data_IF_121168537253
#
_entry.id   IF_121168537253
#
_cell.length_a   1.000
_cell.length_b   1.000
_cell.length_c   1.000
_cell.angle_alpha   90.00
_cell.angle_beta   90.00
_cell.angle_gamma   90.00
#
_symmetry.space_group_name_H-M   'P 1'
#
loop_
_entity.id
_entity.type
_entity.pdbx_description
1 polymer ?
#
# COMPACT_ATOMS: atom_id res chain seq x y z
N UNK A 1 12.83 -12.80 4.41
CA UNK A 1 12.45 -14.33 5.11
C UNK A 1 10.81 -14.23 5.48
N UNK A 2 10.29 -13.26 5.79
CA UNK A 2 8.72 -13.13 5.50
C UNK A 2 7.98 -13.65 4.37
N UNK A 3 8.36 -13.12 3.27
CA UNK A 3 7.85 -13.23 2.44
C UNK A 3 7.76 -15.02 2.00
N UNK A 4 9.36 -15.42 2.10
CA UNK A 4 9.43 -17.19 2.18
C UNK A 4 8.91 -17.56 3.32
N UNK A 5 8.75 -17.36 4.21
CA UNK A 5 7.73 -18.03 5.38
C UNK A 5 6.62 -18.23 4.89
N UNK A 6 5.57 -16.88 4.64
CA UNK A 6 4.16 -16.46 4.28
C UNK A 6 3.99 -17.80 3.17
N UNK A 7 4.57 -17.10 1.96
CA UNK A 7 4.41 -18.28 0.55
C UNK A 7 4.67 -20.41 1.45
N UNK A 8 5.55 -20.29 2.14
CA UNK A 8 5.60 -21.56 2.52
C UNK A 8 4.15 -22.46 3.50
N UNK A 9 3.72 -21.16 4.31
CA UNK A 9 2.80 -22.00 5.59
C UNK A 9 1.12 -21.04 5.08
N UNK A 10 1.20 -20.07 4.44
CA UNK A 10 0.23 -19.88 3.53
C UNK A 10 0.42 -19.39 1.91
N UNK A 11 0.02 -20.50 1.36
CA UNK A 11 0.40 -20.17 -0.08
C UNK A 11 -0.31 -19.15 -0.90
N UNK A 12 -0.06 -18.33 -1.66
CA UNK A 12 -1.37 -17.28 -2.61
C UNK A 12 -1.61 -18.60 -3.52
N UNK A 13 -3.71 -18.68 -3.78
CA UNK A 13 -3.72 -19.55 -4.54
C UNK A 13 -3.72 -18.37 -5.94
N UNK A 14 -2.51 -18.49 -6.62
CA UNK A 14 -1.75 -17.80 -7.81
C UNK A 14 -2.73 -18.09 -8.86
N UNK A 15 -3.21 -19.31 -9.14
CA UNK A 15 -3.82 -20.13 -9.96
C UNK A 15 -5.59 -19.03 -10.54
N UNK A 16 -6.10 -18.59 -9.55
CA UNK A 16 -7.42 -17.75 -8.81
C UNK A 16 -6.61 -16.41 -9.22
N UNK A 17 -5.71 -15.58 -8.66
CA UNK A 17 -5.32 -14.21 -9.30
C UNK A 17 -5.19 -14.42 -10.95
N UNK A 18 -4.42 -15.01 -11.36
CA UNK A 18 -4.22 -15.10 -13.05
C UNK A 18 -5.46 -15.37 -13.93
N UNK A 19 -6.45 -16.13 -13.33
CA UNK A 19 -7.88 -16.45 -13.65
C UNK A 19 -8.92 -14.95 -13.86
N UNK A 20 -8.77 -14.10 -12.87
CA UNK A 20 -9.15 -13.48 -12.61
C UNK A 20 -9.49 -12.09 -13.89
N UNK A 21 -7.84 -12.51 -13.99
CA UNK A 21 -7.38 -11.05 -15.29
C UNK A 21 -8.08 -9.54 -14.57
N UNK A 22 -7.42 -9.20 -13.14
CA UNK A 22 -7.18 -8.07 -12.74
C UNK A 22 -5.77 -7.69 -12.67
N UNK A 23 -5.70 -6.79 -13.35
CA UNK A 23 -4.02 -6.48 -12.91
C UNK A 23 -3.70 -5.49 -11.81
N UNK A 24 -2.69 -6.24 -10.89
CA UNK A 24 -1.95 -6.11 -9.80
C UNK A 24 -0.45 -5.50 -10.33
N UNK A 25 -0.13 -4.15 -9.72
CA UNK A 25 0.79 -4.03 -9.93
C UNK A 25 1.70 -3.24 -8.29
N UNK A 26 2.92 -3.92 -8.82
CA UNK A 26 3.42 -3.40 -7.27
C UNK A 26 4.77 -2.32 -7.42
N UNK A 27 4.34 -1.27 -6.65
CA UNK A 27 5.10 0.46 -6.79
C UNK A 27 6.73 -0.06 -5.82
N UNK A 28 7.75 -0.05 -6.88
CA UNK A 28 8.84 -0.49 -6.41
C UNK A 28 10.00 1.19 -6.45
N UNK A 29 10.81 1.57 -6.08
CA UNK A 29 11.79 3.09 -5.95
C UNK A 29 12.63 2.22 -6.54
N UNK A 30 13.39 2.24 -7.68
CA UNK A 30 14.60 2.12 -8.74
C UNK A 30 16.27 2.96 -8.14
N UNK A 31 16.82 2.30 -7.78
CA UNK A 31 18.23 2.50 -7.12
C UNK A 31 19.17 3.78 -8.35
N UNK A 32 18.84 3.44 -9.27
CA UNK A 32 19.86 4.09 -10.23
C UNK A 32 19.33 5.61 -10.49
N UNK A 33 17.94 5.58 -10.71
CA UNK A 33 16.79 6.79 -11.04
C UNK A 33 16.15 7.44 -9.89
N UNK A 34 16.39 7.00 -9.02
CA UNK A 34 15.32 7.42 -7.92
C UNK A 34 13.65 7.60 -8.05
N UNK A 35 12.97 7.04 -9.16
CA UNK A 35 12.32 7.03 -9.56
C UNK A 35 11.53 5.58 -9.36
N UNK A 36 9.96 6.37 -9.09
CA UNK A 36 8.46 4.90 -8.94
C UNK A 36 8.67 4.23 -10.13
N UNK A 37 8.76 2.73 -10.21
CA UNK A 37 8.69 1.62 -11.03
C UNK A 37 7.35 1.20 -10.95
N UNK A 38 6.03 0.62 -11.65
CA UNK A 38 5.25 0.04 -11.16
C UNK A 38 4.88 -1.36 -11.97
N UNK A 39 6.05 -2.17 -11.22
CA UNK A 39 5.75 -3.67 -11.98
C UNK A 39 4.96 -4.26 -11.79
N UNK A 40 4.10 -4.88 -13.12
CA UNK A 40 2.88 -5.95 -13.38
C UNK A 40 3.39 -6.99 -12.62
N UNK A 41 2.78 -7.66 -11.56
CA UNK A 41 2.63 -8.30 -10.70
C UNK A 41 2.29 -9.72 -11.92
N UNK A 42 2.93 -11.20 -11.99
CA UNK A 42 2.49 -12.26 -12.14
C UNK A 42 2.99 -13.27 -11.23
N UNK A 43 2.41 -14.31 -12.12
CA UNK A 43 2.86 -15.72 -11.10
C UNK A 43 4.46 -15.98 -10.89
N UNK A 44 5.27 -15.48 -12.07
CA UNK A 44 6.27 -15.63 -12.47
C UNK A 44 7.49 -15.03 -11.77
N UNK A 45 6.75 -13.41 -11.60
CA UNK A 45 7.69 -12.34 -10.55
C UNK A 45 7.10 -12.06 -9.03
N UNK A 46 6.29 -12.70 -8.85
CA UNK A 46 5.50 -12.36 -7.42
C UNK A 46 6.39 -11.80 -6.41
N UNK A 47 7.08 -12.99 -6.25
CA UNK A 47 7.92 -13.10 -5.34
C UNK A 47 8.83 -12.26 -5.04
N UNK A 48 9.57 -11.58 -6.31
CA UNK A 48 10.89 -10.67 -6.19
C UNK A 48 10.16 -9.44 -6.50
N UNK A 49 8.59 -9.32 -7.26
CA UNK A 49 7.97 -7.64 -6.76
C UNK A 49 7.95 -7.66 -5.24
N UNK A 50 7.32 -8.41 -4.85
CA UNK A 50 6.62 -8.36 -3.31
C UNK A 50 7.79 -8.11 -2.83
N UNK A 51 8.91 -9.24 -2.41
CA UNK A 51 10.21 -8.48 -1.90
C UNK A 51 10.68 -7.19 -2.12
N UNK A 52 10.73 -6.59 -3.13
CA UNK A 52 11.33 -5.53 -3.80
C UNK A 52 10.45 -4.07 -3.24
N UNK A 53 8.65 -4.13 -3.53
CA UNK A 53 8.04 -3.24 -2.58
C UNK A 53 7.99 -3.23 -1.11
N UNK A 54 8.49 -3.95 -0.78
CA UNK A 54 8.37 -3.99 0.58
C UNK A 54 10.25 -3.99 1.41
N UNK A 55 11.33 -3.80 0.62
CA UNK A 55 12.74 -3.49 0.38
C UNK A 55 13.08 -2.17 1.12
N UNK A 56 12.91 -1.88 2.29
CA UNK A 56 13.33 -0.84 3.19
C UNK A 56 14.31 -0.32 3.15
N UNK A 57 15.60 0.49 2.77
CA UNK A 57 16.70 0.87 2.86
C UNK A 57 16.82 0.58 4.22
N UNK A 58 18.40 0.26 4.68
CA UNK A 58 18.87 0.00 5.63
C UNK A 58 18.83 -0.96 6.36
N UNK A 59 17.53 -1.29 6.35
CA UNK A 59 17.05 -2.75 6.80
C UNK A 59 17.31 -4.59 5.72
N UNK A 60 17.32 -3.52 4.56
CA UNK A 60 17.79 -4.80 3.52
C UNK A 60 19.14 -4.36 3.60
N UNK A 61 19.64 -5.96 3.46
CA UNK A 61 21.61 -5.76 3.76
C UNK A 61 21.72 -6.09 1.97
N UNK A 62 20.94 -5.91 1.13
CA UNK A 62 21.09 -6.20 -0.50
C UNK A 62 19.77 -6.12 -0.88
N UNK A 63 20.13 -5.25 -1.76
CA UNK A 63 18.29 -4.57 -2.45
C UNK A 63 18.25 -5.48 -3.51
N UNK A 64 16.60 -6.09 -3.43
CA UNK A 64 16.00 -6.95 -4.49
C UNK A 64 16.74 -6.73 -6.07
N UNK A 65 16.30 -7.36 -7.08
CA UNK A 65 16.31 -6.86 -8.48
C UNK A 65 14.80 -7.76 -8.81
N UNK A 66 14.64 -6.48 -9.41
CA UNK A 66 13.89 -6.83 -10.36
C UNK A 66 13.94 -6.60 -12.16
N UNK A 67 14.11 -7.29 -12.82
CA UNK A 67 14.69 -8.03 -14.24
C UNK A 67 16.04 -7.58 -14.40
N UNK A 68 16.69 -7.81 -13.15
CA UNK A 68 18.23 -7.22 -13.02
C UNK A 68 18.60 -5.84 -12.90
N UNK A 69 17.39 -4.90 -12.11
CA UNK A 69 17.82 -3.73 -11.89
C UNK A 69 17.41 -3.75 -10.45
N UNK A 70 18.16 -3.10 -9.45
CA UNK A 70 18.64 -2.95 -7.81
C UNK A 70 16.79 -2.10 -7.75
N UNK A 71 16.28 -2.54 -7.14
CA UNK A 71 14.97 -1.56 -6.04
C UNK A 71 14.71 -1.63 -4.54
N UNK A 72 13.92 -0.37 -4.03
CA UNK A 72 13.48 -0.28 -2.79
C UNK A 72 12.42 -0.23 -3.00
N UNK A 73 12.15 -0.36 -1.49
CA UNK A 73 10.88 -0.01 -0.83
C UNK A 73 9.97 1.18 -1.92
N UNK A 74 8.72 0.76 -2.59
CA UNK A 74 7.79 1.90 -2.61
C UNK A 74 7.25 2.84 -2.56
N UNK A 75 7.76 3.17 -0.95
CA UNK A 75 7.17 3.87 -0.12
C UNK A 75 8.36 5.15 -0.60
N UNK A 76 9.02 5.20 -1.32
CA UNK A 76 10.12 6.31 -1.06
C UNK A 76 9.47 6.97 -2.15
N UNK A 77 9.32 6.75 -3.60
CA UNK A 77 8.87 6.95 -4.38
C UNK A 77 7.58 7.37 -4.68
N UNK A 78 6.33 6.71 -4.54
CA UNK A 78 5.45 6.65 -4.32
C UNK A 78 4.57 5.97 -3.45
N UNK A 79 3.84 6.36 -2.49
CA UNK A 79 4.03 5.71 -1.38
C UNK A 79 2.32 5.80 -1.35
N UNK A 80 1.47 6.11 -2.24
CA UNK A 80 0.01 6.50 -3.19
C UNK A 80 -0.13 6.65 -4.30
N UNK A 81 -0.53 5.06 -4.92
CA UNK A 81 -0.14 6.07 -6.54
C UNK A 81 -1.22 6.39 -6.86
N UNK A 82 -1.74 7.11 -6.11
CA UNK A 82 -3.22 7.53 -6.72
C UNK A 82 -3.58 8.53 -7.90
N UNK A 83 -2.32 9.30 -7.95
CA UNK A 83 -1.84 9.97 -9.49
C UNK A 83 -1.72 9.09 -10.80
N UNK A 84 -0.76 8.36 -10.23
CA UNK A 84 -0.67 7.02 -11.31
C UNK A 84 -1.86 6.24 -11.59
N UNK A 85 -2.67 6.02 -11.00
CA UNK A 85 -3.97 5.16 -11.25
C UNK A 85 -4.76 5.86 -12.15
N UNK A 86 -5.15 7.40 -11.75
CA UNK A 86 -5.64 8.35 -12.23
C UNK A 86 -5.04 8.47 -13.98
N UNK A 87 -3.57 8.74 -13.95
CA UNK A 87 -2.61 8.95 -15.18
C UNK A 87 -2.97 7.56 -16.25
N UNK A 88 -3.39 6.66 -16.21
CA UNK A 88 -3.41 5.00 -16.35
C UNK A 88 -4.83 5.26 -16.74
N UNK A 89 -5.50 6.14 -16.83
CA UNK A 89 -7.14 5.99 -17.34
C UNK A 89 -8.03 5.72 -15.85
N UNK A 90 -7.71 5.74 -14.85
CA UNK A 90 -8.78 4.80 -13.73
C UNK A 90 -9.67 6.68 -13.60
N UNK A 91 -10.77 6.47 -13.97
CA UNK A 91 -11.53 7.28 -13.15
C UNK A 91 -12.44 7.29 -11.94
N UNK A 92 -12.83 5.96 -11.18
CA UNK A 92 -13.65 5.43 -9.88
C UNK A 92 -12.14 4.92 -9.38
N UNK A 93 -11.97 5.51 -8.33
CA UNK A 93 -10.33 5.09 -7.80
C UNK A 93 -10.74 4.86 -6.08
N UNK A 94 -10.35 3.68 -6.13
CA UNK A 94 -10.90 3.52 -4.36
C UNK A 94 -9.35 3.41 -3.39
N UNK A 95 -9.08 4.37 -2.32
CA UNK A 95 -7.90 4.60 -2.11
C UNK A 95 -7.48 3.90 -0.51
N UNK A 96 -6.93 3.18 -0.28
CA UNK A 96 -7.11 2.64 1.45
C UNK A 96 -5.77 3.37 1.78
N UNK A 97 -5.55 3.88 2.53
CA UNK A 97 -4.85 4.78 3.88
C UNK A 97 -4.35 3.55 4.76
N UNK A 98 -3.20 3.92 5.09
CA UNK A 98 -3.04 3.55 6.96
C UNK A 98 -2.47 4.64 7.70
N UNK A 99 -2.90 5.72 7.23
CA UNK A 99 -3.24 7.16 8.02
C UNK A 99 -4.29 7.42 8.32
N UNK A 100 -4.82 8.81 8.92
CA UNK A 100 -5.99 9.15 9.29
C UNK A 100 -5.82 10.05 8.13
N UNK A 101 -7.28 10.49 7.72
CA UNK A 101 -7.23 12.35 6.96
C UNK A 101 -6.30 13.28 7.52
N UNK A 102 -5.90 14.17 6.90
CA UNK A 102 -5.48 15.09 7.31
C UNK A 102 -4.08 14.90 8.01
N UNK A 103 -3.51 13.63 7.86
CA UNK A 103 -2.13 13.19 8.21
C UNK A 103 -1.14 13.98 7.53
N UNK A 104 -0.05 15.01 7.85
CA UNK A 104 0.90 15.41 6.88
C UNK A 104 1.89 15.00 6.95
N UNK A 105 2.71 14.60 6.14
CA UNK A 105 4.16 13.79 6.14
C UNK A 105 5.48 15.04 6.44
N UNK A 106 5.96 14.52 7.45
CA UNK A 106 6.53 15.76 7.92
C UNK A 106 8.27 15.25 6.69
N UNK A 107 8.81 16.07 6.64
CA UNK A 107 10.71 16.20 6.28
C UNK A 107 11.18 15.97 6.66
N UNK A 108 12.93 14.87 5.84
CA UNK A 108 13.39 14.47 6.67
C UNK A 108 14.57 15.33 7.52
N UNK A 109 14.77 14.64 8.62
CA UNK A 109 15.25 16.42 9.69
C UNK A 109 17.04 15.86 9.23
N UNK A 110 17.50 15.33 8.65
CA UNK A 110 19.03 15.09 8.60
C UNK A 110 19.78 14.57 6.80
N UNK A 111 19.20 15.91 6.00
CA UNK A 111 19.41 15.42 4.49
C UNK A 111 20.89 15.25 4.28
N UNK A 112 22.05 15.56 5.19
CA UNK A 112 23.36 15.30 4.48
C UNK A 112 23.63 14.29 4.96
N UNK A 113 22.90 13.50 6.28
CA UNK A 113 23.21 11.88 6.52
C UNK A 113 22.62 10.77 5.62
N UNK A 114 21.48 11.66 4.98
CA UNK A 114 20.97 10.57 4.00
C UNK A 114 21.97 10.76 2.74
N UNK A 115 22.62 11.61 2.22
CA UNK A 115 23.09 12.05 0.84
C UNK A 115 24.34 11.13 1.21
N UNK A 116 25.10 11.42 2.79
CA UNK A 116 26.54 10.36 2.93
C UNK A 116 25.77 9.06 2.98
N UNK A 117 25.26 8.83 3.35
CA UNK A 117 24.54 7.29 3.27
C UNK A 117 24.28 6.32 2.00
N UNK A 118 23.72 7.53 1.14
CA UNK A 118 23.39 6.55 -0.10
C UNK A 118 24.32 7.89 -1.50
N UNK A 119 25.48 8.01 -1.06
CA UNK A 119 26.51 8.80 -2.06
C UNK A 119 26.98 8.13 -3.55
N UNK A 120 26.84 6.60 -3.70
CA UNK A 120 26.55 5.87 -4.73
C UNK A 120 25.33 5.45 -5.31
N UNK A 121 23.97 6.71 -4.80
CA UNK A 121 23.30 7.03 -5.34
C UNK A 121 22.39 7.62 -5.16
N UNK A 122 23.06 8.55 -5.77
CA UNK A 122 22.42 9.98 -5.51
C UNK A 122 21.16 10.66 -5.77
N UNK A 123 20.51 10.16 -7.09
CA UNK A 123 19.12 10.04 -7.26
C UNK A 123 18.31 9.39 -6.19
N UNK A 124 18.58 7.86 -5.78
CA UNK A 124 18.12 8.02 -4.44
C UNK A 124 17.90 8.13 -3.68
N UNK A 125 19.10 8.99 -3.10
CA UNK A 125 18.97 10.17 -2.11
C UNK A 125 18.02 11.47 -2.07
N UNK A 126 17.64 11.55 -3.23
CA UNK A 126 17.05 12.79 -3.77
C UNK A 126 15.74 12.23 -3.62
N UNK A 127 14.93 10.73 -3.98
CA UNK A 127 14.19 10.25 -3.86
C UNK A 127 13.59 10.05 -2.82
N UNK A 128 14.62 9.90 -1.50
CA UNK A 128 14.08 9.51 0.00
C UNK A 128 13.92 10.99 0.36
N UNK A 129 15.02 11.91 0.19
CA UNK A 129 14.55 13.49 1.07
C UNK A 129 13.01 14.30 0.25
N UNK A 130 12.56 13.82 -0.86
CA UNK A 130 11.84 14.60 -1.57
C UNK A 130 10.69 13.38 -1.55
N UNK A 131 10.52 12.26 -0.02
CA UNK A 131 9.76 11.91 -0.30
C UNK A 131 8.37 12.30 -0.05
N UNK A 132 8.66 13.32 0.97
CA UNK A 132 7.33 13.79 2.15
C UNK A 132 6.65 14.77 1.51
N UNK A 133 6.86 15.71 0.56
CA UNK A 133 6.57 16.70 -0.83
C UNK A 133 5.27 15.42 -1.55
N UNK A 134 5.98 14.21 -2.23
CA UNK A 134 5.46 13.45 -3.41
C UNK A 134 3.93 12.40 -2.26
N UNK A 135 4.39 11.88 -0.95
CA UNK A 135 3.50 12.04 -0.27
C UNK A 135 2.20 13.17 -0.25
N UNK A 136 2.35 14.07 0.40
CA UNK A 136 1.59 15.52 0.60
C UNK A 136 0.69 15.67 -0.45
N UNK A 137 1.48 15.60 -1.73
CA UNK A 137 0.87 16.17 -3.16
C UNK A 137 -0.16 14.85 -3.84
N UNK A 138 -0.16 13.57 -2.75
CA UNK A 138 -1.05 12.67 -3.07
C UNK A 138 -1.73 12.70 -2.53
N UNK A 139 -1.81 13.02 -1.36
CA UNK A 139 -3.05 13.35 -0.27
C UNK A 139 -3.24 14.70 -1.03
N UNK A 140 -2.88 15.52 -1.54
CA UNK A 140 -3.58 16.90 -2.20
C UNK A 140 -4.24 16.57 -3.65
N UNK A 141 -3.97 16.00 -3.76
CA UNK A 141 -4.89 15.01 -5.18
C UNK A 141 -6.07 13.83 -4.71
N UNK A 142 -6.15 13.54 -3.42
CA UNK A 142 -7.07 12.65 -2.66
C UNK A 142 -8.18 13.99 -2.59
N UNK A 143 -7.45 14.50 -1.64
CA UNK A 143 -8.50 15.43 -1.12
C UNK A 143 -9.05 16.91 -2.49
N UNK A 144 -8.73 16.73 -3.02
CA UNK A 144 -9.11 17.83 -4.19
C UNK A 144 -8.84 16.84 -6.04
N UNK A 145 -9.95 15.96 -6.04
CA UNK A 145 -9.40 15.38 -7.02
C UNK A 145 -10.38 15.65 -8.31
N UNK A 146 -9.58 15.75 -9.60
CA UNK A 146 -10.19 16.49 -10.87
C UNK A 146 -11.42 16.02 -10.94
N UNK A 147 -12.52 16.95 -11.93
CA UNK A 147 -13.72 16.47 -11.21
C UNK A 147 -14.66 15.40 -12.54
N UNK A 148 -13.66 14.51 -12.99
CA UNK A 148 -13.68 13.84 -13.70
C UNK A 148 -13.30 12.19 -12.93
N UNK A 149 -12.69 12.12 -11.88
CA UNK A 149 -12.04 11.81 -11.07
C UNK A 149 -13.02 11.15 -9.56
N UNK A 150 -13.41 10.26 -9.35
CA UNK A 150 -14.65 9.93 -8.34
C UNK A 150 -13.56 9.02 -7.10
N UNK A 151 -13.29 9.86 -6.43
CA UNK A 151 -12.56 8.94 -5.08
C UNK A 151 -13.23 8.50 -4.09
N UNK A 152 -13.06 6.98 -3.79
CA UNK A 152 -13.45 6.32 -2.58
C UNK A 152 -12.62 6.40 -1.82
N UNK A 153 -12.37 6.66 -0.34
CA UNK A 153 -11.23 7.05 0.51
C UNK A 153 -11.77 5.72 1.70
N UNK A 154 -10.65 4.69 2.27
CA UNK A 154 -10.90 4.23 3.42
C UNK A 154 -9.80 4.61 4.29
N UNK A 155 -9.89 5.15 5.11
CA UNK A 155 -8.91 5.90 6.21
C UNK A 155 -9.02 5.50 7.83
N UNK A 156 -8.05 5.25 8.12
CA UNK A 156 -8.14 5.26 9.83
C UNK A 156 -8.71 6.12 10.78
N UNK A 157 -9.20 5.79 11.46
CA UNK A 157 -9.47 7.38 12.93
C UNK A 157 -8.45 7.80 13.25
N UNK A 158 -8.79 8.95 13.88
CA UNK A 158 -7.22 9.47 14.67
C UNK A 158 -6.65 8.20 15.67
N UNK A 159 -7.18 7.70 16.05
CA UNK A 159 -7.15 7.23 17.67
C UNK A 159 -6.33 5.58 17.18
N UNK A 160 -6.14 5.23 15.58
CA UNK A 160 -5.00 3.93 15.09
C UNK A 160 -4.02 4.49 15.66
N UNK A 161 -3.25 3.17 15.67
CA UNK A 161 -2.17 3.10 16.81
C UNK A 161 -1.15 2.18 16.17
N UNK A 162 -1.12 1.19 14.51
CA UNK A 162 -0.62 0.68 13.79
C UNK A 162 0.82 1.41 13.05
N UNK A 163 2.04 1.16 13.27
CA UNK A 163 2.95 2.00 13.09
C UNK A 163 3.73 0.65 11.97
N UNK A 164 4.40 1.28 11.37
CA UNK A 164 5.57 0.89 10.39
C UNK A 164 5.96 -0.65 11.44
N UNK A 165 6.65 -0.57 12.50
CA UNK A 165 7.37 -1.39 13.29
C UNK A 165 6.54 -2.07 14.34
N UNK A 166 4.98 -1.72 14.71
CA UNK A 166 4.58 -1.82 15.58
C UNK A 166 4.48 -3.74 15.64
N UNK A 167 5.01 -4.24 16.48
CA UNK A 167 4.64 -5.41 17.19
C UNK A 167 3.67 -6.38 18.03
N UNK A 168 2.96 -5.35 18.65
CA UNK A 168 1.69 -5.54 19.66
C UNK A 168 0.98 -6.08 19.00
N UNK A 169 0.24 -7.06 19.63
CA UNK A 169 -0.44 -8.29 18.88
C UNK A 169 -1.91 -7.78 18.85
N UNK A 170 -2.25 -7.10 19.59
CA UNK A 170 -3.53 -6.71 20.32
C UNK A 170 -3.91 -5.08 19.58
N UNK A 171 -2.47 -4.60 19.71
CA UNK A 171 -2.77 -3.32 18.38
C UNK A 171 -2.65 -3.33 16.97
N UNK A 172 -2.20 -4.39 16.57
CA UNK A 172 -2.22 -4.94 15.46
C UNK A 172 -3.83 -6.00 14.96
N UNK A 173 -4.46 -6.52 15.86
CA UNK A 173 -5.88 -7.13 15.77
C UNK A 173 -6.68 -6.04 15.59
N UNK A 174 -6.49 -5.13 16.59
CA UNK A 174 -7.74 -3.33 16.59
C UNK A 174 -7.44 -2.76 15.17
N UNK A 175 -6.35 -2.93 14.84
CA UNK A 175 -6.03 -2.08 13.08
C UNK A 175 -6.77 -2.67 12.41
N UNK A 176 -6.62 -4.23 12.18
CA UNK A 176 -7.18 -5.22 11.21
C UNK A 176 -8.71 -5.17 11.26
N UNK A 177 -9.46 -4.86 12.72
CA UNK A 177 -10.44 -5.14 12.79
C UNK A 177 -11.76 -3.83 12.22
N UNK A 178 -10.61 -3.18 12.50
CA UNK A 178 -10.94 -1.61 12.42
C UNK A 178 -10.95 -1.66 10.48
N UNK A 179 -9.88 -1.77 9.74
CA UNK A 179 -9.77 -2.40 8.38
C UNK A 179 -10.97 -3.02 7.86
N UNK A 180 -11.28 -4.38 8.23
CA UNK A 180 -12.21 -5.26 7.47
C UNK A 180 -13.87 -4.88 8.14
N UNK A 181 -13.93 -3.73 9.20
CA UNK A 181 -15.00 -3.52 9.45
C UNK A 181 -15.71 -2.37 8.50
N UNK A 182 -14.59 -1.23 8.25
CA UNK A 182 -14.61 -0.43 7.25
C UNK A 182 -14.71 -1.00 6.09
N UNK A 183 -14.06 -2.02 4.88
CA UNK A 183 -14.38 -2.97 3.80
C UNK A 183 -15.58 -3.47 3.52
N UNK A 184 -16.23 -3.61 4.94
CA UNK A 184 -17.61 -4.36 5.11
C UNK A 184 -19.06 -3.55 4.39
N UNK A 185 -18.61 -2.67 5.25
CA UNK A 185 -19.35 -1.06 5.30
C UNK A 185 -19.38 -0.56 3.79
N UNK A 186 -18.07 -0.45 3.40
CA UNK A 186 -18.19 -0.34 1.47
C UNK A 186 -18.80 -1.14 1.22
N UNK A 187 -18.37 -2.47 0.79
CA UNK A 187 -19.26 -3.15 0.32
C UNK A 187 -20.82 -3.60 0.60
N UNK A 188 -21.60 -2.60 1.27
CA UNK A 188 -22.75 -2.89 2.01
C UNK A 188 -22.78 -4.44 2.64
N UNK A 189 -21.73 -4.87 3.50
CA UNK A 189 -22.19 -6.48 4.21
C UNK A 189 -22.23 -6.14 5.36
N UNK A 190 -23.38 -6.62 5.82
CA UNK A 190 -23.24 -6.60 7.55
C UNK A 190 -22.98 -7.60 8.08
N UNK A 191 -21.40 -7.58 8.87
CA UNK A 191 -21.03 -8.96 8.96
C UNK A 191 -21.72 -8.90 10.38
N UNK A 192 -22.01 -10.26 10.32
CA UNK A 192 -23.14 -11.46 10.98
C UNK A 192 -21.92 -12.28 11.89
N UNK A 193 -21.83 -12.19 12.99
CA UNK A 193 -20.72 -12.47 14.13
C UNK A 193 -21.65 -13.71 15.28
N UNK A 194 -21.12 -15.44 14.65
CA UNK A 194 -22.07 -15.89 15.82
C UNK A 194 -22.84 -17.28 14.90
N UNK A 195 -23.19 -18.20 15.91
CA UNK A 195 -24.15 -18.96 15.01
C UNK A 195 -25.69 -19.17 14.44
N UNK A 196 -25.79 -17.48 14.94
CA UNK A 196 -27.36 -16.63 14.47
C UNK A 196 -27.32 -16.07 12.69
N UNK A 197 -26.26 -15.88 12.19
CA UNK A 197 -26.17 -15.23 10.66
C UNK A 197 -27.40 -15.19 9.79
N UNK A 198 -28.46 -16.64 10.51
CA UNK A 198 -29.47 -17.13 9.58
C UNK A 198 -30.70 -16.33 9.81
N UNK A 199 -30.47 -15.68 10.49
CA UNK A 199 -32.00 -15.25 10.85
C UNK A 199 -33.04 -14.09 10.26
N UNK A 200 -31.57 -13.33 9.60
CA UNK A 200 -32.68 -11.86 9.24
C UNK A 200 -33.86 -12.04 7.78
N UNK A 201 -33.95 -12.71 7.25
CA UNK A 201 -34.43 -12.68 5.98
C UNK A 201 -36.36 -13.34 6.50
N UNK A 202 -36.80 -12.53 7.38
CA UNK A 202 -38.30 -12.59 7.35
C UNK A 202 -38.81 -11.50 8.65
N UNK A 203 -38.64 -10.31 7.65
CA UNK A 203 -39.43 -9.65 8.43
C UNK A 203 -39.45 -8.48 7.07
N UNK A 204 -40.33 -8.69 6.41
CA UNK A 204 -41.03 -7.38 5.38
C UNK A 204 -41.99 -7.96 4.47
N UNK A 205 -42.55 -8.98 4.55
CA UNK A 205 -43.77 -9.15 3.77
C UNK A 205 -44.60 -9.26 4.76
N UNK A 206 -45.45 -8.49 5.02
CA UNK A 206 -46.99 -8.45 5.72
C UNK A 206 -47.58 -6.61 6.00
N UNK A 207 -47.34 -6.05 4.58
CA UNK A 207 -48.09 -5.08 4.27
C UNK A 207 -49.48 -5.82 3.71
#
# INVERSE_FOLDING_TARGET
WLWRTTTRHLPLNLFKYEQRNIPLYATTTNLETGQAEYIAVSRENITEAMEATCALPVAYRHNPTVSGVAMSDGGIADSIPVIEAYNRGAREITVILSKPLGFHKSETKLPWLIKSMFHDHPKFAEAVLSRAERYNAALDFIANPPADCKLTVIAPKESFQVGRLTRNLEKLEQGYQMGREAGYRLCGLIPCYGDNCYQSERLERAA
#
